data_IF_204112174543
#
_entry.id   IF_204112174543
#
_cell.length_a   1.000
_cell.length_b   1.000
_cell.length_c   1.000
_cell.angle_alpha   90.00
_cell.angle_beta   90.00
_cell.angle_gamma   90.00
#
_symmetry.space_group_name_H-M   'P 1'
#
loop_
_entity.id
_entity.type
_entity.pdbx_description
1 polymer ?
#
# COMPACT_ATOMS: atom_id res chain seq x y z
N UNK A 1 9.52 -51.81 35.62
CA UNK A 1 8.72 -52.29 33.80
C UNK A 1 7.69 -51.22 33.98
N UNK A 2 8.28 -49.74 33.88
CA UNK A 2 7.39 -48.52 33.56
C UNK A 2 7.77 -47.56 32.04
N UNK A 3 8.81 -47.41 31.84
CA UNK A 3 9.49 -47.04 30.55
C UNK A 3 8.83 -46.40 29.83
N UNK A 4 7.90 -47.67 29.21
CA UNK A 4 6.81 -47.80 27.97
C UNK A 4 6.05 -46.62 27.57
N UNK A 5 5.44 -46.74 29.18
CA UNK A 5 4.12 -45.91 29.22
C UNK A 5 4.64 -43.97 29.12
N UNK A 6 5.34 -43.85 29.41
CA UNK A 6 5.59 -42.76 29.32
C UNK A 6 6.58 -42.11 27.94
N UNK A 7 7.14 -42.78 27.14
CA UNK A 7 7.47 -42.74 25.58
C UNK A 7 6.16 -42.69 24.92
N UNK A 8 5.31 -43.69 25.05
CA UNK A 8 4.26 -43.41 24.41
C UNK A 8 3.55 -42.02 24.53
N UNK A 9 3.39 -41.30 25.85
CA UNK A 9 2.68 -39.96 25.48
C UNK A 9 2.95 -38.75 25.18
N UNK A 10 4.65 -39.19 25.32
CA UNK A 10 5.66 -37.85 24.62
C UNK A 10 5.65 -38.13 23.08
N UNK A 11 5.39 -38.90 22.42
CA UNK A 11 5.77 -39.58 21.28
C UNK A 11 3.87 -39.51 20.12
N UNK A 12 2.83 -39.56 21.04
CA UNK A 12 2.12 -38.83 20.83
C UNK A 12 1.77 -37.70 20.58
N UNK A 13 2.20 -36.48 21.64
CA UNK A 13 2.42 -35.52 21.88
C UNK A 13 3.30 -34.86 20.70
N UNK A 14 4.69 -35.31 20.47
CA UNK A 14 5.18 -34.94 19.34
C UNK A 14 4.49 -34.87 17.97
N UNK A 15 3.19 -36.05 17.62
CA UNK A 15 2.51 -36.22 16.49
C UNK A 15 1.65 -35.15 16.39
N UNK A 16 0.94 -35.18 17.37
CA UNK A 16 0.11 -33.60 17.30
C UNK A 16 0.64 -32.62 17.31
N UNK A 17 1.62 -32.28 17.68
CA UNK A 17 1.70 -30.65 17.99
C UNK A 17 2.64 -30.72 16.43
N UNK A 18 3.63 -31.90 15.58
CA UNK A 18 4.36 -31.77 14.11
C UNK A 18 2.77 -31.79 13.52
N UNK A 19 1.27 -32.28 13.56
CA UNK A 19 0.37 -32.16 12.66
C UNK A 19 0.08 -30.76 12.77
N UNK A 20 -0.31 -30.42 13.99
CA UNK A 20 -0.41 -28.68 13.98
C UNK A 20 0.48 -27.78 13.62
N UNK A 21 1.66 -27.74 13.95
CA UNK A 21 2.86 -27.06 12.83
C UNK A 21 2.90 -27.19 11.39
N UNK A 22 2.67 -28.50 11.11
CA UNK A 22 2.87 -28.51 9.33
C UNK A 22 1.50 -27.74 8.80
N UNK A 23 0.61 -28.34 9.38
CA UNK A 23 -1.09 -27.39 8.75
C UNK A 23 -0.74 -25.99 8.54
N UNK A 24 0.07 -25.30 9.66
CA UNK A 24 0.81 -23.84 9.51
C UNK A 24 1.18 -23.69 8.37
N UNK A 25 2.30 -24.63 8.11
CA UNK A 25 3.11 -24.40 6.89
C UNK A 25 2.78 -24.62 5.37
N UNK A 26 0.74 -24.95 5.11
CA UNK A 26 0.43 -25.37 3.81
C UNK A 26 -0.70 -24.39 3.89
N UNK A 27 0.05 -23.49 4.30
CA UNK A 27 -0.90 -22.11 4.17
C UNK A 27 -0.52 -20.63 3.33
N UNK A 28 0.73 -21.85 2.35
CA UNK A 28 1.48 -20.42 1.06
C UNK A 28 1.03 -20.82 0.06
N UNK A 29 0.36 -21.58 -0.91
CA UNK A 29 0.22 -21.88 -2.44
C UNK A 29 -0.36 -20.84 -2.99
N UNK A 30 -0.54 -19.64 -2.75
CA UNK A 30 -1.51 -18.65 -3.80
C UNK A 30 -0.77 -18.09 -4.52
N UNK A 31 0.85 -18.56 -5.68
CA UNK A 31 1.62 -18.31 -6.19
C UNK A 31 1.22 -18.27 -7.74
N UNK A 32 -0.06 -19.01 -8.24
CA UNK A 32 -0.57 -19.47 -9.49
C UNK A 32 -1.82 -18.55 -9.71
N UNK A 33 -2.50 -17.86 -9.11
CA UNK A 33 -3.86 -16.89 -9.40
C UNK A 33 -4.19 -15.55 -9.29
N UNK A 34 -2.66 -14.92 -9.34
CA UNK A 34 -2.68 -13.35 -9.14
C UNK A 34 -2.90 -13.13 -10.62
N UNK A 35 -1.99 -13.73 -11.60
CA UNK A 35 -2.34 -12.63 -13.21
C UNK A 35 -3.05 -12.78 -13.94
N UNK A 36 -4.62 -13.41 -13.51
CA UNK A 36 -5.60 -13.39 -14.27
C UNK A 36 -6.65 -12.20 -13.35
N UNK A 37 -6.48 -11.96 -12.77
CA UNK A 37 -7.35 -10.53 -11.43
C UNK A 37 -6.54 -9.40 -11.39
N UNK A 38 -5.32 -9.33 -12.02
CA UNK A 38 -5.12 -7.78 -12.08
C UNK A 38 -6.15 -6.90 -12.89
N UNK A 39 -5.98 -5.89 -12.00
CA UNK A 39 -6.98 -4.67 -12.82
C UNK A 39 -6.77 -3.44 -13.87
N UNK A 40 -7.15 -3.40 -14.93
CA UNK A 40 -6.17 -2.63 -16.06
C UNK A 40 -5.55 -1.34 -15.36
N UNK A 41 -4.75 -0.83 -16.15
CA UNK A 41 -3.82 -0.27 -15.90
C UNK A 41 -4.64 1.51 -15.89
N UNK A 42 -5.94 1.72 -16.69
CA UNK A 42 -6.43 3.06 -16.41
C UNK A 42 -7.46 2.97 -15.28
N UNK A 43 -8.00 1.31 -14.97
CA UNK A 43 -8.71 1.60 -13.74
C UNK A 43 -7.58 1.57 -12.34
N UNK A 44 -6.18 1.30 -12.43
CA UNK A 44 -5.73 1.30 -11.37
C UNK A 44 -5.58 3.28 -11.22
N UNK A 45 -5.09 4.22 -12.44
CA UNK A 45 -5.13 5.64 -12.56
C UNK A 45 -6.28 6.65 -12.29
N UNK A 46 -7.86 5.67 -12.78
CA UNK A 46 -8.42 6.47 -12.30
C UNK A 46 -9.19 6.56 -11.12
N UNK A 47 -8.38 7.06 -9.95
CA UNK A 47 -8.52 7.18 -8.65
C UNK A 47 -8.13 8.59 -8.11
N UNK A 48 -9.12 8.62 -7.39
CA UNK A 48 -8.48 10.36 -6.25
C UNK A 48 -7.10 10.48 -5.64
N UNK A 49 -6.20 10.47 -5.75
CA UNK A 49 -5.06 9.99 -4.88
C UNK A 49 -4.73 11.72 -4.52
N UNK A 50 -4.74 11.17 -3.24
CA UNK A 50 -4.10 12.37 -2.32
C UNK A 50 -2.67 12.36 -2.13
N UNK A 51 -1.99 13.64 -2.85
CA UNK A 51 -0.59 14.03 -3.32
C UNK A 51 0.15 14.59 -2.41
N UNK A 52 0.95 14.34 -1.89
CA UNK A 52 2.06 15.33 -1.50
C UNK A 52 3.16 15.78 -2.72
N UNK A 53 3.04 17.02 -2.45
CA UNK A 53 4.46 17.74 -3.64
C UNK A 53 5.70 18.38 -3.02
N UNK A 54 6.93 18.15 -2.87
CA UNK A 54 7.94 18.67 -2.80
C UNK A 54 8.97 19.54 -3.69
N UNK A 55 8.51 20.60 -4.02
CA UNK A 55 9.68 21.28 -4.88
C UNK A 55 10.83 21.95 -4.56
N UNK A 56 11.52 22.54 -5.24
CA UNK A 56 12.93 23.48 -4.54
C UNK A 56 12.56 24.55 -4.83
N UNK A 57 11.94 24.97 -5.87
CA UNK A 57 10.99 26.21 -5.97
C UNK A 57 9.90 26.95 -4.95
N UNK A 58 9.10 25.56 -4.89
CA UNK A 58 7.49 26.13 -4.25
C UNK A 58 7.15 25.53 -2.96
N UNK A 59 8.95 24.93 -2.29
CA UNK A 59 8.49 24.30 -0.90
C UNK A 59 7.85 23.03 -0.92
N UNK A 60 6.85 22.59 0.10
CA UNK A 60 5.85 21.61 0.26
C UNK A 60 4.72 21.76 0.26
N UNK A 61 3.77 21.16 -0.49
CA UNK A 61 1.93 21.26 -0.54
C UNK A 61 1.29 19.97 -0.52
N UNK A 62 0.11 19.54 -0.22
CA UNK A 62 -0.85 18.65 -0.53
C UNK A 62 -1.28 19.56 -1.89
N UNK A 63 -1.86 18.28 -2.63
CA UNK A 63 -3.14 18.24 -3.32
C UNK A 63 -3.92 17.20 -3.58
N UNK A 64 -4.93 17.52 -4.12
CA UNK A 64 -5.56 16.03 -4.84
C UNK A 64 -5.82 15.95 -6.09
N UNK A 65 -5.25 14.98 -6.51
CA UNK A 65 -5.15 14.79 -8.22
C UNK A 65 -6.39 13.62 -8.51
N UNK A 66 -7.33 14.00 -8.88
CA UNK A 66 -8.36 13.61 -9.41
C UNK A 66 -8.60 12.91 -10.96
N UNK A 67 -8.47 12.07 -10.92
CA UNK A 67 -8.52 11.34 -12.53
C UNK A 67 -9.77 10.82 -13.09
N UNK A 68 -10.71 10.82 -14.05
CA UNK A 68 -11.76 9.68 -14.41
C UNK A 68 -11.64 9.52 -15.80
N UNK A 69 -11.57 8.33 -16.32
CA UNK A 69 -11.87 7.75 -17.84
C UNK A 69 -13.01 8.45 -18.19
N UNK A 70 -12.98 8.88 -19.35
CA UNK A 70 -14.24 9.17 -20.05
C UNK A 70 -15.02 7.66 -20.64
N UNK A 71 -16.06 7.83 -20.09
CA UNK A 71 -17.39 7.15 -20.37
C UNK A 71 -17.34 6.03 -21.52
N UNK A 72 -16.82 7.15 -22.87
CA UNK A 72 -17.10 6.24 -24.13
C UNK A 72 -15.46 5.48 -24.51
N UNK A 73 -14.41 6.44 -23.97
CA UNK A 73 -12.82 5.77 -24.17
C UNK A 73 -12.20 5.81 -23.36
N UNK A 74 -12.33 4.58 -22.53
CA UNK A 74 -11.57 4.19 -21.28
C UNK A 74 -10.01 4.98 -21.40
N UNK A 75 -9.58 4.67 -22.58
CA UNK A 75 -8.30 4.75 -22.64
C UNK A 75 -7.55 6.60 -22.68
N UNK A 76 -8.92 7.25 -22.59
CA UNK A 76 -8.72 8.59 -22.55
C UNK A 76 -9.44 8.60 -21.13
N UNK A 77 -8.07 9.65 -20.51
CA UNK A 77 -8.37 10.00 -18.92
C UNK A 77 -8.20 11.55 -18.64
N UNK A 78 -8.96 12.27 -18.50
CA UNK A 78 -9.23 13.10 -18.10
C UNK A 78 -9.31 13.47 -16.15
N UNK A 79 -8.41 14.88 -15.99
CA UNK A 79 -8.41 15.42 -14.37
C UNK A 79 -7.61 16.47 -14.37
N UNK A 80 -7.60 16.76 -12.92
CA UNK A 80 -7.17 17.87 -12.53
C UNK A 80 -6.23 17.43 -11.51
N UNK A 81 -5.26 18.81 -10.49
CA UNK A 81 -4.43 18.68 -9.88
C UNK A 81 -5.10 19.82 -8.47
N UNK A 82 -5.46 19.93 -7.48
CA UNK A 82 -6.57 20.42 -7.25
C UNK A 82 -5.39 20.86 -5.68
N UNK A 83 -4.96 21.82 -5.38
CA UNK A 83 -3.86 22.29 -4.07
C UNK A 83 -5.55 21.99 -2.91
N UNK A 84 -5.08 21.69 -1.53
CA UNK A 84 -5.40 21.31 -0.71
C UNK A 84 -4.58 22.01 0.91
N UNK A 85 -5.21 22.74 1.78
CA UNK A 85 -4.41 23.21 2.71
C UNK A 85 -3.64 24.29 2.49
N UNK A 86 -2.52 24.24 3.20
CA UNK A 86 -1.55 25.50 3.18
C UNK A 86 0.24 25.25 2.57
N UNK A 87 0.28 25.82 1.64
CA UNK A 87 1.61 25.47 1.16
C UNK A 87 2.73 26.15 2.20
N UNK A 88 3.71 25.25 2.36
CA UNK A 88 5.10 25.34 3.60
C UNK A 88 6.55 25.41 2.69
N UNK A 89 6.67 26.48 3.33
CA UNK A 89 8.05 27.33 2.62
C UNK A 89 9.27 26.97 3.50
N UNK A 90 10.54 26.04 3.10
CA UNK A 90 11.32 26.09 3.72
C UNK A 90 12.27 27.55 3.69
N UNK A 91 12.49 27.90 2.53
CA UNK A 91 13.35 29.46 2.99
C UNK A 91 12.96 30.71 1.97
N UNK A 92 13.13 31.54 2.44
CA UNK A 92 12.61 32.81 2.09
C UNK A 92 12.86 32.80 0.30
N UNK A 93 13.80 32.26 -0.23
CA UNK A 93 13.82 32.01 -1.63
C UNK A 93 12.87 31.44 -2.46
N UNK A 94 11.70 30.53 -1.35
CA UNK A 94 10.70 29.86 -2.42
C UNK A 94 9.70 30.66 -2.42
N UNK A 95 8.95 30.48 -3.91
CA UNK A 95 7.99 31.25 -4.44
C UNK A 95 6.46 30.91 -3.82
N UNK A 96 5.89 31.61 -3.35
CA UNK A 96 4.22 31.19 -3.30
C UNK A 96 3.78 31.48 -4.36
N UNK A 97 2.66 30.15 -4.35
CA UNK A 97 1.96 29.97 -5.11
C UNK A 97 1.01 30.54 -4.99
N UNK A 98 0.12 31.38 -6.35
CA UNK A 98 -0.81 32.09 -6.07
C UNK A 98 -2.44 31.53 -5.69
N UNK A 99 -2.56 30.28 -5.98
CA UNK A 99 -3.36 29.32 -5.82
C UNK A 99 -3.93 29.34 -4.04
N UNK A 100 -3.08 29.32 -4.08
CA UNK A 100 -3.16 29.47 -2.06
C UNK A 100 -4.08 30.55 -1.57
N UNK A 101 -4.07 31.45 -2.37
CA UNK A 101 -4.67 32.84 -1.79
C UNK A 101 -6.24 32.96 -1.92
N UNK A 102 -6.50 32.03 -2.64
CA UNK A 102 -8.26 32.07 -3.36
C UNK A 102 -8.61 30.60 -2.62
N UNK A 103 -9.95 30.93 -2.36
CA UNK A 103 -10.32 29.60 -2.35
C UNK A 103 -11.38 28.78 -3.35
N UNK A 104 -11.27 27.46 -3.77
CA UNK A 104 -12.09 26.87 -5.03
C UNK A 104 -13.59 27.75 -5.27
N UNK A 105 -13.83 27.91 -6.37
CA UNK A 105 -14.87 27.54 -6.81
C UNK A 105 -15.97 26.94 -6.45
N UNK A 106 -16.87 26.88 -5.96
CA UNK A 106 -17.62 25.45 -5.78
C UNK A 106 -18.97 25.69 -6.64
N UNK A 107 -18.97 25.11 -7.68
CA UNK A 107 -20.06 25.06 -8.38
C UNK A 107 -20.96 23.52 -8.14
N UNK A 108 -21.57 23.46 -7.85
CA UNK A 108 -22.94 22.79 -7.54
C UNK A 108 -22.39 21.12 -7.14
N UNK A 109 -20.83 20.72 -7.17
CA UNK A 109 -21.19 19.07 -6.98
C UNK A 109 -20.57 19.25 -5.13
N UNK A 110 -21.12 18.10 -4.90
CA UNK A 110 -21.48 17.28 -3.23
C UNK A 110 -19.41 17.74 -2.74
N UNK A 111 -19.92 18.16 -1.82
CA UNK A 111 -18.33 17.99 -1.08
C UNK A 111 -17.70 16.70 -0.98
N UNK A 112 -16.38 16.53 -1.65
CA UNK A 112 -15.74 15.02 -0.96
C UNK A 112 -15.42 15.29 -0.02
N UNK A 113 -15.23 14.45 1.05
CA UNK A 113 -14.06 14.64 2.11
C UNK A 113 -12.71 15.44 1.89
N UNK A 114 -12.10 16.39 2.35
CA UNK A 114 -11.07 16.96 2.02
C UNK A 114 -11.27 18.36 1.48
N UNK A 115 -12.26 18.51 0.28
CA UNK A 115 -12.65 19.95 -0.15
C UNK A 115 -13.00 21.05 0.61
N UNK A 116 -13.00 21.10 1.73
CA UNK A 116 -13.10 22.16 2.77
C UNK A 116 -12.08 22.93 2.43
N UNK A 117 -11.00 22.52 2.46
CA UNK A 117 -9.64 23.70 2.08
C UNK A 117 -8.84 23.66 0.66
N UNK A 118 -9.53 23.30 -0.33
CA UNK A 118 -9.45 23.14 -1.58
C UNK A 118 -9.29 24.11 -2.38
N UNK A 119 -8.07 24.67 -3.11
CA UNK A 119 -8.39 25.94 -3.81
C UNK A 119 -8.32 25.62 -5.23
N UNK A 120 -8.41 26.94 -5.77
CA UNK A 120 -8.42 26.43 -7.35
C UNK A 120 -7.39 25.78 -8.23
N UNK A 121 -7.87 24.70 -9.40
CA UNK A 121 -7.13 23.78 -9.76
C UNK A 121 -5.93 23.80 -10.51
N UNK A 122 -4.88 23.38 -10.13
CA UNK A 122 -3.04 24.15 -10.08
C UNK A 122 -2.92 23.89 -12.03
N UNK A 123 -3.60 22.33 -12.34
CA UNK A 123 -3.13 21.86 -13.37
C UNK A 123 -4.34 20.95 -13.91
N UNK A 124 -4.31 21.29 -15.52
CA UNK A 124 -5.54 20.17 -16.26
C UNK A 124 -4.79 19.30 -16.51
N UNK A 125 -5.07 18.08 -16.58
CA UNK A 125 -4.09 16.70 -17.40
C UNK A 125 -4.87 16.06 -18.15
N UNK A 126 -4.22 15.38 -19.15
CA UNK A 126 -5.28 14.75 -19.74
C UNK A 126 -4.14 13.47 -20.48
N UNK A 127 -4.84 12.11 -20.33
CA UNK A 127 -4.06 11.46 -20.50
C UNK A 127 -4.24 10.37 -21.27
N UNK A 128 -3.94 9.83 -22.57
CA UNK A 128 -4.15 9.40 -23.70
C UNK A 128 -2.88 8.19 -23.40
N UNK A 129 -4.31 6.97 -23.19
CA UNK A 129 -3.25 5.21 -23.57
C UNK A 129 -3.38 5.05 -24.93
N UNK A 130 -2.62 4.17 -25.46
CA UNK A 130 -2.61 3.47 -26.86
C UNK A 130 -3.32 3.03 -26.99
N UNK A 131 -3.84 2.33 -26.30
CA UNK A 131 -5.31 1.36 -26.35
C UNK A 131 -5.77 1.18 -24.44
N UNK A 132 -6.98 0.63 -24.64
CA UNK A 132 -7.60 -0.09 -23.34
C UNK A 132 -6.48 -1.22 -22.92
N UNK A 133 -6.16 -0.90 -21.53
CA UNK A 133 -5.24 -1.65 -20.67
C UNK A 133 -3.64 -1.62 -20.88
N UNK A 134 -3.71 -0.51 -21.71
CA UNK A 134 -2.11 -0.75 -22.71
C UNK A 134 -1.18 0.15 -21.06
N UNK A 135 -0.01 0.01 -20.59
CA UNK A 135 0.76 0.41 -19.55
C UNK A 135 1.41 1.64 -20.70
N UNK A 136 1.30 2.16 -21.94
CA UNK A 136 1.83 3.18 -22.70
C UNK A 136 0.81 4.23 -23.28
N UNK A 137 1.34 5.51 -23.17
CA UNK A 137 1.02 6.48 -23.73
C UNK A 137 1.69 8.15 -23.39
N UNK A 138 0.67 8.91 -23.39
CA UNK A 138 0.96 10.69 -23.79
C UNK A 138 0.03 11.01 -22.34
N UNK A 139 0.80 12.05 -21.66
CA UNK A 139 0.24 12.84 -20.71
C UNK A 139 0.73 14.36 -21.13
N UNK A 140 -0.43 15.22 -21.41
CA UNK A 140 -0.54 16.79 -21.27
C UNK A 140 -1.25 17.11 -20.48
N UNK A 141 -0.58 18.38 -19.73
CA UNK A 141 -1.03 19.25 -18.54
C UNK A 141 -0.39 20.52 -19.12
N UNK A 142 -2.06 21.07 -18.63
CA UNK A 142 -1.97 22.99 -18.85
C UNK A 142 -1.97 23.36 -17.59
N UNK A 143 -1.05 24.59 -17.38
CA UNK A 143 -1.11 25.12 -16.10
C UNK A 143 -2.68 26.19 -16.00
N UNK A 144 -3.06 25.87 -14.95
CA UNK A 144 -4.37 26.56 -14.83
C UNK A 144 -3.86 28.00 -14.20
N UNK A 145 -4.72 29.37 -14.19
CA UNK A 145 -4.36 30.17 -13.50
C UNK A 145 -5.63 30.60 -12.16
N UNK A 146 -5.29 31.02 -11.13
CA UNK A 146 -6.02 30.75 -10.14
C UNK A 146 -6.97 31.76 -9.35
N UNK A 147 -7.39 32.91 -10.65
CA UNK A 147 -8.19 33.59 -10.52
C UNK A 147 -9.49 33.50 -11.44
N UNK A 148 -10.53 33.27 -10.54
CA UNK A 148 -11.70 32.41 -10.74
C UNK A 148 -11.98 33.30 -13.14
N UNK A 149 -11.87 34.44 -13.13
CA UNK A 149 -12.21 35.01 -14.34
C UNK A 149 -11.50 34.51 -15.67
N UNK A 150 -10.85 34.32 -15.04
CA UNK A 150 -9.27 33.62 -16.12
C UNK A 150 -9.41 32.37 -15.98
N UNK A 151 -9.53 31.46 -14.85
CA UNK A 151 -9.49 30.29 -15.05
C UNK A 151 -10.87 29.61 -16.03
N UNK A 152 -11.99 29.94 -15.76
CA UNK A 152 -12.71 29.41 -16.73
C UNK A 152 -12.59 29.52 -18.14
N UNK A 153 -12.04 31.14 -18.54
CA UNK A 153 -11.51 31.04 -19.50
C UNK A 153 -10.24 30.33 -20.13
N UNK A 154 -9.75 29.65 -19.59
CA UNK A 154 -8.49 29.02 -19.19
C UNK A 154 -8.88 27.22 -19.88
N UNK A 155 -10.04 27.23 -18.98
CA UNK A 155 -10.36 25.89 -18.97
C UNK A 155 -11.48 26.01 -20.26
N UNK A 156 -12.17 26.87 -20.78
CA UNK A 156 -12.78 26.83 -21.84
C UNK A 156 -11.46 26.48 -23.05
N UNK A 157 -10.53 27.28 -22.75
CA UNK A 157 -9.25 27.39 -23.98
C UNK A 157 -8.94 26.07 -24.01
N UNK A 158 -8.82 25.67 -23.52
CA UNK A 158 -8.04 24.14 -23.15
C UNK A 158 -9.30 23.13 -23.96
N UNK A 159 -10.66 23.08 -23.84
CA UNK A 159 -11.71 22.50 -24.60
C UNK A 159 -11.62 23.01 -25.46
N UNK A 160 -11.51 24.27 -26.08
CA UNK A 160 -12.29 24.58 -27.77
C UNK A 160 -11.00 24.57 -28.38
N UNK A 161 -10.54 25.30 -28.22
CA UNK A 161 -9.23 25.59 -28.98
C UNK A 161 -7.60 25.20 -28.83
N UNK A 162 -7.98 23.67 -28.80
CA UNK A 162 -6.62 22.76 -29.16
C UNK A 162 -5.41 23.89 -27.93
N UNK A 163 -5.52 24.31 -26.84
CA UNK A 163 -4.22 25.16 -26.12
C UNK A 163 -2.56 24.74 -26.01
N UNK A 164 -1.95 25.39 -26.24
CA UNK A 164 -0.76 24.73 -26.29
C UNK A 164 -0.16 24.32 -24.87
N UNK A 165 0.31 23.04 -24.89
CA UNK A 165 0.16 22.53 -23.54
C UNK A 165 1.49 22.89 -23.05
N UNK A 166 1.12 23.09 -21.36
CA UNK A 166 2.18 23.70 -20.46
C UNK A 166 3.68 22.25 -20.25
N UNK A 167 3.25 21.55 -20.19
CA UNK A 167 3.57 19.69 -20.16
C UNK A 167 3.27 19.11 -21.14
N UNK A 168 4.29 17.86 -21.66
CA UNK A 168 3.72 16.78 -22.29
C UNK A 168 4.39 16.06 -22.59
N UNK A 169 4.65 14.84 -22.34
CA UNK A 169 5.17 13.40 -22.01
C UNK A 169 4.75 12.01 -22.61
N UNK A 170 5.74 11.47 -23.14
CA UNK A 170 5.37 9.89 -22.98
C UNK A 170 5.84 8.93 -22.30
N UNK A 171 5.13 8.24 -22.31
CA UNK A 171 5.08 7.33 -21.06
C UNK A 171 5.26 5.69 -21.61
N UNK A 172 6.19 4.92 -21.40
CA UNK A 172 6.10 3.61 -21.25
C UNK A 172 6.26 2.59 -19.81
N UNK A 173 5.53 2.45 -19.36
CA UNK A 173 5.40 1.24 -18.22
C UNK A 173 6.16 0.10 -18.32
N UNK A 174 7.47 -0.27 -17.40
CA UNK A 174 8.11 -1.58 -17.52
C UNK A 174 7.69 -2.08 -16.00
N UNK A 175 7.43 -3.58 -15.78
CA UNK A 175 7.37 -4.04 -14.64
C UNK A 175 8.75 -4.45 -13.81
N UNK A 176 8.50 -3.99 -12.61
CA UNK A 176 9.62 -3.94 -11.47
C UNK A 176 9.83 -5.43 -10.49
N UNK A 177 8.65 -6.09 -10.69
CA UNK A 177 8.02 -7.17 -10.24
C UNK A 177 9.38 -8.45 -9.76
N UNK A 178 9.72 -8.33 -11.14
CA UNK A 178 11.23 -9.27 -10.74
C UNK A 178 11.98 -9.03 -9.79
N UNK A 179 12.24 -7.73 -9.47
CA UNK A 179 13.39 -7.13 -8.51
C UNK A 179 12.82 -6.59 -7.63
N UNK A 180 11.51 -6.73 -7.02
CA UNK A 180 11.21 -6.54 -5.36
C UNK A 180 10.90 -7.79 -4.69
N UNK A 181 11.80 -7.79 -3.62
CA UNK A 181 11.93 -8.63 -2.52
C UNK A 181 10.07 -8.23 -2.26
N UNK A 182 9.45 -9.30 -2.03
CA UNK A 182 8.19 -8.99 -1.28
C UNK A 182 8.06 -8.23 -0.17
N UNK A 183 8.53 -7.06 0.62
CA UNK A 183 8.74 -6.08 1.07
C UNK A 183 7.33 -5.96 1.50
N UNK A 184 7.10 -5.25 3.16
CA UNK A 184 6.29 -4.95 4.21
C UNK A 184 5.29 -3.90 3.25
N UNK A 185 5.58 -3.54 2.00
CA UNK A 185 5.40 -1.61 1.78
C UNK A 185 4.34 -1.98 0.54
N UNK A 186 4.65 -3.53 -0.05
CA UNK A 186 3.76 -3.59 -1.82
C UNK A 186 3.42 -4.76 -1.11
N UNK A 187 2.47 -5.26 -1.18
CA UNK A 187 1.43 -6.42 -0.77
C UNK A 187 1.40 -7.19 -2.59
N UNK A 188 1.17 -6.76 -3.15
CA UNK A 188 1.32 -6.59 -4.65
C UNK A 188 2.31 -6.23 -5.41
N UNK A 189 3.50 -7.21 -5.39
CA UNK A 189 4.44 -6.65 -5.99
C UNK A 189 4.18 -7.09 -7.40
N UNK A 190 3.05 -7.57 -8.36
CA UNK A 190 2.89 -8.03 -10.15
C UNK A 190 2.53 -6.10 -9.95
N UNK A 191 2.16 -5.56 -9.36
CA UNK A 191 1.84 -4.59 -9.78
C UNK A 191 3.25 -3.45 -10.34
N UNK A 192 3.78 -3.78 -9.26
CA UNK A 192 5.15 -2.52 -9.28
C UNK A 192 5.57 -2.18 -10.74
N UNK A 193 5.57 -1.27 -11.03
CA UNK A 193 6.10 -0.34 -12.44
C UNK A 193 6.29 0.60 -12.36
N UNK A 194 7.77 0.72 -13.66
CA UNK A 194 8.35 2.18 -13.95
C UNK A 194 8.52 2.66 -15.29
N UNK A 195 7.89 4.03 -15.25
CA UNK A 195 8.50 4.56 -16.38
C UNK A 195 8.87 6.05 -16.34
N UNK A 196 10.53 5.94 -17.47
CA UNK A 196 11.05 7.26 -17.65
C UNK A 196 10.95 7.35 -18.84
N UNK A 197 10.98 8.93 -18.90
CA UNK A 197 11.03 9.50 -20.47
C UNK A 197 11.60 10.88 -19.73
N UNK A 198 11.58 11.82 -21.18
CA UNK A 198 11.59 13.27 -21.35
C UNK A 198 10.53 13.89 -21.69
N UNK A 199 10.43 15.34 -20.81
CA UNK A 199 8.74 16.24 -20.50
C UNK A 199 9.44 17.46 -21.69
N UNK A 200 8.63 17.60 -22.82
CA UNK A 200 8.20 18.82 -23.31
C UNK A 200 7.73 19.50 -22.74
N UNK A 201 8.02 20.64 -22.30
CA UNK A 201 7.63 22.18 -21.65
C UNK A 201 7.36 23.37 -22.63
N UNK A 202 6.47 23.93 -22.70
CA UNK A 202 6.32 25.09 -23.07
C UNK A 202 7.37 26.01 -23.01
N UNK A 203 8.21 26.74 -24.36
CA UNK A 203 8.98 27.61 -24.91
C UNK A 203 9.89 26.62 -24.97
N UNK A 204 9.21 25.41 -25.72
CA UNK A 204 10.70 24.66 -26.23
C UNK A 204 12.25 23.89 -25.38
N UNK A 205 11.58 24.05 -24.00
CA UNK A 205 11.72 23.91 -22.73
C UNK A 205 11.77 21.90 -22.71
N UNK A 206 13.21 21.70 -22.25
CA UNK A 206 12.65 20.35 -21.70
C UNK A 206 12.83 19.60 -20.14
N UNK A 207 12.45 18.56 -19.91
CA UNK A 207 12.97 17.83 -18.65
C UNK A 207 12.81 16.34 -18.53
N UNK A 208 12.98 15.69 -17.53
CA UNK A 208 12.89 14.44 -17.73
C UNK A 208 12.50 13.67 -16.67
N UNK A 209 11.42 12.82 -16.58
CA UNK A 209 10.57 12.04 -15.00
C UNK A 209 10.70 10.82 -15.29
N UNK A 210 10.77 10.19 -13.90
CA UNK A 210 10.70 8.87 -13.72
C UNK A 210 9.44 8.54 -12.56
N UNK A 211 8.25 7.82 -13.31
CA UNK A 211 7.21 7.82 -12.77
C UNK A 211 7.39 6.47 -12.16
N UNK A 212 7.03 6.21 -11.04
CA UNK A 212 6.95 4.97 -10.39
C UNK A 212 5.60 4.31 -9.61
N UNK A 213 4.83 3.45 -9.86
CA UNK A 213 4.25 2.70 -9.17
C UNK A 213 4.72 1.47 -8.34
N UNK A 214 4.76 1.69 -6.70
CA UNK A 214 4.74 0.69 -6.21
C UNK A 214 3.26 -0.05 -5.85
N UNK A 215 2.28 -0.07 -5.52
CA UNK A 215 1.16 -0.61 -5.63
C UNK A 215 -0.08 -0.27 -6.76
N UNK A 216 -1.23 -0.61 -6.22
CA UNK A 216 -2.19 0.31 -7.49
C UNK A 216 -3.11 1.62 -6.37
N UNK A 217 -2.31 1.14 -5.69
CA UNK A 217 -2.98 2.45 -4.52
C UNK A 217 -1.63 3.49 -3.84
N UNK A 218 -0.54 3.39 -4.37
CA UNK A 218 0.74 3.92 -4.20
C UNK A 218 1.82 4.43 -5.60
N UNK A 219 2.32 5.84 -5.05
CA UNK A 219 3.00 5.65 -6.55
C UNK A 219 3.93 7.47 -5.82
N UNK A 220 5.13 7.15 -6.73
CA UNK A 220 6.11 8.42 -7.29
C UNK A 220 6.48 9.30 -8.15
N UNK A 221 6.33 10.38 -8.40
CA UNK A 221 6.58 10.79 -9.73
C UNK A 221 7.90 12.04 -9.45
N UNK A 222 9.08 11.48 -9.61
CA UNK A 222 9.99 12.69 -9.68
C UNK A 222 10.21 13.32 -11.31
N UNK A 223 10.57 14.41 -11.21
CA UNK A 223 10.09 15.57 -12.25
C UNK A 223 11.83 16.62 -12.26
N UNK A 224 12.89 16.33 -13.23
CA UNK A 224 13.65 17.10 -13.38
C UNK A 224 13.04 17.75 -14.51
N UNK A 225 13.21 19.53 -14.11
CA UNK A 225 12.65 20.71 -14.86
C UNK A 225 13.56 21.60 -15.02
N UNK A 226 13.96 21.73 -16.76
CA UNK A 226 14.93 23.09 -17.19
C UNK A 226 14.34 24.09 -16.79
N UNK A 227 14.19 25.22 -16.00
CA UNK A 227 13.79 26.66 -15.80
C UNK A 227 14.79 27.38 -16.67
N UNK A 228 14.00 28.43 -17.69
CA UNK A 228 14.81 29.99 -18.18
C UNK A 228 16.06 30.21 -17.86
N UNK A 229 16.62 30.70 -16.81
CA UNK A 229 17.90 30.34 -16.55
C UNK A 229 18.85 28.96 -16.42
N UNK A 230 18.38 27.99 -17.02
CA UNK A 230 19.05 26.72 -17.50
C UNK A 230 19.38 26.22 -15.55
N UNK A 231 18.87 26.37 -14.65
CA UNK A 231 19.04 25.82 -13.71
C UNK A 231 18.00 24.70 -13.35
N UNK A 232 17.89 22.91 -12.64
CA UNK A 232 17.49 22.48 -13.11
C UNK A 232 16.27 22.20 -11.27
N UNK A 233 15.00 22.56 -11.57
CA UNK A 233 14.15 22.42 -10.58
C UNK A 233 13.78 20.77 -10.25
N UNK A 234 13.39 20.25 -9.39
CA UNK A 234 13.63 19.14 -8.80
C UNK A 234 11.92 19.29 -8.12
N UNK A 235 11.21 18.09 -8.76
CA UNK A 235 9.79 18.14 -8.17
C UNK A 235 9.61 17.00 -7.79
N UNK A 236 9.49 16.22 -6.26
CA UNK A 236 9.11 14.96 -5.84
C UNK A 236 7.54 15.24 -5.55
N UNK A 237 6.97 14.01 -6.22
CA UNK A 237 5.59 14.20 -5.80
C UNK A 237 5.34 12.55 -5.72
N UNK A 238 4.66 12.10 -4.52
CA UNK A 238 3.91 11.20 -3.99
C UNK A 238 2.88 11.10 -3.74
N UNK A 239 1.92 10.19 -4.23
CA UNK A 239 0.71 9.70 -4.16
C UNK A 239 -0.04 8.42 -3.49
N UNK A 240 -0.96 8.65 -2.96
CA UNK A 240 -1.63 7.69 -2.04
C UNK A 240 -2.97 7.48 -2.13
N UNK A 241 -3.92 6.82 -2.08
CA UNK A 241 -5.33 6.36 -2.07
C UNK A 241 -5.02 5.13 -1.21
N UNK A 242 -6.39 5.50 0.04
CA UNK A 242 -6.38 4.12 0.24
C UNK A 242 -6.70 2.96 -0.63
N UNK A 243 -6.48 1.25 -0.27
CA UNK A 243 -6.50 0.51 -0.49
C UNK A 243 -8.42 -0.24 -1.60
N UNK A 244 -8.50 0.09 -2.58
CA UNK A 244 -9.77 -0.35 -3.52
C UNK A 244 -9.91 -1.68 -2.98
N UNK A 245 -10.91 -2.66 -2.47
CA UNK A 245 -10.95 -4.00 -2.73
C UNK A 245 -11.62 -4.30 -4.37
N UNK A 246 -12.37 -3.93 -4.32
CA UNK A 246 -12.67 -3.70 -5.62
C UNK A 246 -12.08 -4.26 -7.14
N UNK A 247 -10.72 -3.43 -6.72
CA UNK A 247 -9.53 -3.51 -7.60
C UNK A 247 -9.25 -4.48 -7.47
N UNK A 248 -8.27 -4.86 -6.34
CA UNK A 248 -7.62 -6.24 -6.01
C UNK A 248 -8.46 -6.60 -4.71
N UNK A 249 -8.71 -7.96 -4.88
CA UNK A 249 -9.52 -8.65 -3.12
C UNK A 249 -8.19 -9.09 -2.61
N UNK A 250 -8.08 -7.99 -1.79
CA UNK A 250 -7.08 -8.58 -0.62
C UNK A 250 -8.12 -9.31 0.48
N UNK A 251 -7.43 -10.51 0.77
CA UNK A 251 -7.43 -10.81 2.35
C UNK A 251 -8.50 -10.32 3.29
N UNK A 252 -9.74 -10.30 3.90
CA UNK A 252 -9.95 -8.87 4.94
C UNK A 252 -8.92 -9.38 5.95
N UNK A 253 -8.25 -8.21 6.61
CA UNK A 253 -7.17 -8.46 7.34
C UNK A 253 -8.13 -9.12 8.91
N UNK A 254 -9.34 -8.64 8.86
CA UNK A 254 -10.44 -8.88 9.71
C UNK A 254 -10.87 -10.25 9.93
N UNK A 255 -10.61 -11.30 8.85
CA UNK A 255 -10.59 -12.81 9.27
C UNK A 255 -9.35 -13.43 9.38
N UNK A 256 -9.15 -13.54 10.68
CA UNK A 256 -8.54 -14.21 12.12
C UNK A 256 -9.70 -15.28 11.14
N UNK A 257 -8.89 -16.52 11.10
CA UNK A 257 -9.36 -17.16 10.95
C UNK A 257 -10.49 -17.94 12.35
N UNK A 258 -11.50 -18.22 12.26
CA UNK A 258 -12.11 -18.29 13.95
C UNK A 258 -11.36 -19.36 14.34
N UNK A 259 -10.58 -20.50 13.51
CA UNK A 259 -9.98 -21.46 14.52
C UNK A 259 -8.66 -21.08 15.42
N UNK A 260 -8.13 -19.97 14.42
CA UNK A 260 -6.76 -19.07 15.73
C UNK A 260 -7.28 -18.77 17.17
N UNK A 261 -8.47 -17.94 16.87
CA UNK A 261 -9.20 -18.39 18.32
C UNK A 261 -9.80 -18.99 18.89
N UNK A 262 -10.10 -20.02 18.34
CA UNK A 262 -10.32 -21.66 18.85
C UNK A 262 -8.93 -22.15 19.16
N UNK A 263 -7.68 -22.47 18.64
CA UNK A 263 -6.41 -22.71 18.23
C UNK A 263 -5.62 -22.87 19.72
N UNK A 264 -6.01 -21.40 20.28
CA UNK A 264 -5.53 -20.86 21.59
C UNK A 264 -6.34 -21.42 22.72
N UNK A 265 -7.23 -21.83 22.56
CA UNK A 265 -8.01 -22.61 23.66
C UNK A 265 -7.25 -24.14 23.51
N UNK A 266 -7.58 -24.55 22.31
CA UNK A 266 -7.58 -25.98 22.19
C UNK A 266 -5.98 -26.14 22.89
N UNK A 267 -5.21 -25.56 22.35
CA UNK A 267 -3.59 -25.38 23.12
C UNK A 267 -3.44 -25.14 24.73
N UNK A 268 -4.08 -24.36 25.09
CA UNK A 268 -4.30 -23.79 26.46
C UNK A 268 -4.90 -25.42 27.52
N UNK A 269 -6.14 -25.94 26.60
CA UNK A 269 -6.67 -26.36 27.41
C UNK A 269 -5.88 -28.16 27.69
N UNK A 270 -5.41 -28.61 26.40
CA UNK A 270 -4.36 -29.39 26.37
C UNK A 270 -2.94 -29.55 27.10
N UNK A 271 -2.28 -28.30 27.28
CA UNK A 271 -1.66 -28.26 28.14
C UNK A 271 -1.70 -27.60 29.63
N UNK A 272 -2.93 -27.73 29.95
CA UNK A 272 -3.16 -27.87 31.10
C UNK A 272 -4.02 -29.20 31.89
N UNK A 273 -4.48 -29.87 30.81
CA UNK A 273 -4.60 -31.54 31.12
C UNK A 273 -3.10 -32.19 31.33
N UNK A 274 -2.49 -31.92 30.84
CA UNK A 274 -1.03 -32.64 29.92
C UNK A 274 -0.21 -31.86 31.81
N UNK A 275 -0.20 -31.07 32.40
CA UNK A 275 0.51 -30.41 33.34
C UNK A 275 -0.30 -31.32 34.78
N UNK A 276 -1.70 -31.51 34.94
CA UNK A 276 -2.39 -32.33 35.67
C UNK A 276 -2.23 -33.44 35.94
N UNK A 277 -1.78 -34.41 34.53
CA UNK A 277 -1.82 -35.49 34.07
C UNK A 277 0.13 -35.92 34.73
N UNK A 278 0.60 -35.02 34.66
CA UNK A 278 1.66 -35.27 35.08
C UNK A 278 2.02 -35.14 36.75
N UNK A 279 1.58 -34.32 37.42
CA UNK A 279 1.35 -33.69 38.78
C UNK A 279 0.61 -35.09 39.02
N UNK A 280 -0.37 -35.91 38.47
CA UNK A 280 -1.04 -36.85 39.27
C UNK A 280 -0.02 -37.86 39.14
N UNK A 281 1.03 -38.24 38.20
CA UNK A 281 2.02 -39.36 37.85
C UNK A 281 3.16 -39.27 39.04
N UNK A 282 3.87 -38.05 39.10
CA UNK A 282 4.69 -37.56 39.93
C UNK A 282 4.35 -37.37 41.04
N UNK A 283 3.26 -37.40 41.64
CA UNK A 283 2.32 -37.72 43.23
C UNK A 283 2.33 -39.11 43.55
N UNK A 284 1.78 -40.13 42.39
CA UNK A 284 1.73 -41.45 42.34
C UNK A 284 3.22 -42.08 42.72
N UNK A 285 3.76 -41.50 41.79
CA UNK A 285 5.05 -42.02 42.36
C UNK A 285 5.83 -41.15 43.53
N UNK A 286 5.68 -40.67 43.85
CA UNK A 286 6.29 -39.91 45.66
C UNK A 286 5.55 -40.66 46.53
N UNK A 287 4.43 -41.31 46.51
CA UNK A 287 3.89 -42.29 47.17
C UNK A 287 4.12 -43.62 47.55
N UNK A 288 4.76 -44.40 46.11
CA UNK A 288 4.74 -45.42 45.73
C UNK A 288 6.64 -45.24 46.41
N UNK A 289 7.26 -44.64 46.51
CA UNK A 289 8.56 -44.18 47.08
C UNK A 289 8.63 -44.28 48.67
N UNK A 290 8.05 -43.51 48.71
CA UNK A 290 7.58 -43.14 50.23
C UNK A 290 6.95 -44.85 50.93
N UNK A 291 5.93 -45.51 50.20
CA UNK A 291 5.72 -46.59 50.79
C UNK A 291 6.68 -47.89 51.09
N UNK A 292 7.64 -47.87 50.07
CA UNK A 292 8.61 -48.55 49.98
C UNK A 292 9.75 -48.28 50.90
N UNK A 293 10.69 -47.16 51.15
CA UNK A 293 10.80 -46.58 52.00
C UNK A 293 10.85 -46.65 53.73
N UNK A 294 9.49 -46.54 53.76
CA UNK A 294 8.96 -46.92 54.92
C UNK A 294 8.84 -48.62 55.63
N UNK A 295 8.52 -49.63 54.42
CA UNK A 295 8.88 -50.82 54.36
C UNK A 295 10.34 -51.16 54.40
N UNK A 296 11.08 -50.66 54.19
CA UNK A 296 12.21 -51.25 53.97
C UNK A 296 13.05 -50.72 55.29
N UNK A 297 12.50 -49.54 55.87
CA UNK A 297 13.18 -49.09 57.13
C UNK A 297 12.35 -49.93 58.46
N UNK A 298 11.07 -50.36 58.25
CA UNK A 298 10.77 -51.64 59.17
C UNK A 298 11.52 -52.56 59.11
N UNK A 299 11.68 -53.29 57.81
CA UNK A 299 12.84 -54.61 57.82
C UNK A 299 14.30 -54.33 58.23
N UNK A 300 14.70 -53.05 58.72
CA UNK A 300 15.87 -52.86 59.05
C UNK A 300 15.66 -52.67 60.50
N UNK A 301 14.66 -52.52 60.94
CA UNK A 301 14.24 -52.14 62.17
C UNK A 301 14.46 -53.62 63.09
N UNK A 302 13.82 -54.59 61.94
CA UNK A 302 13.63 -55.95 62.94
C UNK A 302 14.83 -56.68 63.41
N UNK A 303 15.86 -55.96 62.17
CA UNK A 303 17.10 -57.19 61.84
C UNK A 303 18.07 -56.41 63.13
N UNK A 304 17.89 -55.63 63.51
CA UNK A 304 18.90 -54.87 64.77
C UNK A 304 18.23 -55.26 66.34
N UNK A 305 17.22 -56.15 66.62
CA UNK A 305 16.21 -57.16 67.50
C UNK A 305 16.98 -58.48 67.33
#
# INVERSE_FOLDING_TARGET
>A
MGHGRCTAVVLLYCAVVSVFLASLVLAGDDGLSTASNMPLFEQVIVQPFTVSVISGRYGVFNATLALRASPIFPEHIHGELIPIGEQRRGSAEQLSLEHFKYPRPMEGEMTTPGMLEAHPSLLRIDVQLRFSGSTSGTVTAWALPAVVGVLERGLSQVEETDATPTAQASFLFVSESKSMSPSTLSDVPSMARTATGSIALEGGRSGSFTFRFFSEHEFSLNLQLRTEDNTADRIWVYGYVPPDNTLLSRPDRNQKAWWQNRGIWVFAITTFIMRAVMAYFETRRAVNLRRKRTAAAAVEKKKIK
#
